data_IF_787683299947
#
_entry.id   IF_787683299947
#
_cell.length_a   1.000
_cell.length_b   1.000
_cell.length_c   1.000
_cell.angle_alpha   90.00
_cell.angle_beta   90.00
_cell.angle_gamma   90.00
#
_symmetry.space_group_name_H-M   'P 1'
#
loop_
_entity.id
_entity.type
_entity.pdbx_description
1 polymer ?
#
# COMPACT_ATOMS: atom_id res chain seq x y z
N UNK A 1 -21.15 9.57 5.87
CA UNK A 1 -22.05 10.63 5.91
C UNK A 1 -21.99 11.73 4.78
N UNK A 2 -22.31 12.17 3.56
CA UNK A 2 -22.38 12.79 2.85
C UNK A 2 -23.54 13.79 3.20
N UNK A 3 -22.58 15.20 3.92
CA UNK A 3 -22.72 16.60 4.41
C UNK A 3 -23.63 17.43 3.31
N UNK A 4 -22.51 17.72 2.19
CA UNK A 4 -23.20 18.50 1.16
C UNK A 4 -22.94 18.08 -0.44
N UNK A 5 -23.54 18.41 -1.56
CA UNK A 5 -23.03 18.20 -2.38
C UNK A 5 -23.06 19.11 -3.30
N UNK A 6 -22.38 19.63 -4.30
CA UNK A 6 -22.28 21.47 -4.55
C UNK A 6 -21.46 20.88 -6.21
N UNK A 7 -22.34 21.65 -7.05
CA UNK A 7 -21.56 22.37 -8.43
C UNK A 7 -20.92 23.33 -8.44
N UNK A 8 -19.49 23.24 -8.53
CA UNK A 8 -18.79 24.37 -8.95
C UNK A 8 -19.08 24.87 -10.23
N UNK A 9 -19.82 25.75 -10.43
CA UNK A 9 -20.35 26.43 -11.74
C UNK A 9 -18.82 27.22 -12.59
N UNK A 10 -17.85 27.27 -11.66
CA UNK A 10 -16.84 28.24 -12.89
C UNK A 10 -15.72 27.06 -13.47
N UNK A 11 -15.81 25.95 -12.83
CA UNK A 11 -15.02 24.64 -13.03
C UNK A 11 -15.68 23.16 -13.50
N UNK A 12 -17.04 23.60 -13.48
CA UNK A 12 -17.61 22.26 -14.21
C UNK A 12 -17.70 20.83 -12.83
N UNK A 13 -16.99 20.76 -11.54
CA UNK A 13 -16.49 20.41 -10.97
C UNK A 13 -17.77 20.12 -9.90
N UNK A 14 -17.77 18.75 -9.29
CA UNK A 14 -18.65 18.57 -8.06
C UNK A 14 -17.56 18.34 -7.15
N UNK A 15 -18.17 19.00 -5.91
CA UNK A 15 -17.52 18.86 -4.74
C UNK A 15 -18.73 18.27 -3.93
N UNK A 16 -18.15 16.77 -3.30
CA UNK A 16 -19.26 16.10 -2.32
C UNK A 16 -18.04 16.00 -0.98
N UNK A 17 -18.79 17.03 -0.23
CA UNK A 17 -18.32 17.19 0.90
C UNK A 17 -18.81 15.53 2.42
N UNK A 18 -17.59 14.91 2.68
CA UNK A 18 -17.89 13.50 3.63
C UNK A 18 -17.53 13.72 5.04
N UNK A 19 -18.42 13.34 5.60
CA UNK A 19 -17.58 13.01 7.11
C UNK A 19 -17.59 11.35 6.99
N UNK A 20 -16.41 11.01 7.38
CA UNK A 20 -15.99 9.70 7.51
C UNK A 20 -16.24 8.91 8.76
N UNK A 21 -17.45 7.93 8.87
CA UNK A 21 -17.79 7.15 10.05
C UNK A 21 -17.17 6.02 9.66
N UNK A 22 -16.06 5.54 9.96
CA UNK A 22 -15.92 4.06 9.95
C UNK A 22 -16.01 3.46 8.35
N UNK A 23 -15.26 2.16 7.88
CA UNK A 23 -14.96 1.57 7.09
C UNK A 23 -16.41 0.53 7.19
N UNK A 24 -17.44 0.46 7.66
CA UNK A 24 -18.35 -0.31 7.52
C UNK A 24 -19.71 -0.03 6.76
N UNK A 25 -19.71 1.59 6.53
CA UNK A 25 -21.33 1.99 6.22
C UNK A 25 -21.26 1.42 4.76
N UNK A 26 -22.82 1.05 5.19
CA UNK A 26 -23.68 0.74 4.67
C UNK A 26 -24.32 1.75 2.81
N UNK A 27 -24.21 3.19 3.47
CA UNK A 27 -24.13 4.12 2.40
C UNK A 27 -23.01 4.87 1.23
N UNK A 28 -21.87 3.86 1.51
CA UNK A 28 -21.47 3.52 0.28
C UNK A 28 -21.65 3.14 -1.04
N UNK A 29 -22.61 2.22 -0.77
CA UNK A 29 -23.74 2.00 -2.34
C UNK A 29 -24.21 2.83 -2.53
N UNK A 30 -25.12 3.84 -2.13
CA UNK A 30 -25.74 4.55 -2.88
C UNK A 30 -25.23 5.54 -3.10
N UNK A 31 -23.97 6.44 -2.75
CA UNK A 31 -22.84 6.92 -3.50
C UNK A 31 -22.39 6.28 -4.56
N UNK A 32 -21.86 5.02 -4.44
CA UNK A 32 -21.48 4.15 -5.68
C UNK A 32 -22.70 4.23 -6.82
N UNK A 33 -23.91 3.79 -6.05
CA UNK A 33 -24.78 4.01 -7.57
C UNK A 33 -25.06 5.30 -8.29
N UNK A 34 -24.78 6.26 -7.46
CA UNK A 34 -24.89 7.88 -8.22
C UNK A 34 -23.38 7.79 -9.03
N UNK A 35 -22.42 7.31 -8.49
CA UNK A 35 -21.09 7.68 -9.03
C UNK A 35 -20.93 6.68 -10.54
N UNK A 36 -21.65 5.27 -10.10
CA UNK A 36 -21.87 4.23 -11.46
C UNK A 36 -22.71 4.96 -12.51
N UNK A 37 -23.67 5.49 -12.30
CA UNK A 37 -24.70 5.76 -13.61
C UNK A 37 -24.19 7.01 -14.47
N UNK A 38 -23.10 7.59 -13.44
CA UNK A 38 -22.01 8.87 -13.69
C UNK A 38 -21.14 8.88 -14.97
N UNK A 39 -20.94 8.01 -14.94
CA UNK A 39 -19.38 7.76 -15.67
C UNK A 39 -19.53 8.06 -17.41
N UNK A 40 -19.68 9.34 -17.25
CA UNK A 40 -19.91 10.42 -18.34
C UNK A 40 -18.76 11.18 -19.13
N UNK A 41 -18.33 11.47 -20.27
CA UNK A 41 -17.39 11.90 -20.65
C UNK A 41 -16.68 12.79 -19.85
N UNK A 42 -17.26 13.97 -19.01
CA UNK A 42 -15.81 14.45 -17.98
C UNK A 42 -15.91 13.95 -16.27
N UNK A 43 -15.65 12.69 -16.33
CA UNK A 43 -15.62 11.84 -15.19
C UNK A 43 -13.79 11.70 -15.04
N UNK A 44 -13.72 12.57 -13.63
CA UNK A 44 -11.85 12.02 -13.81
C UNK A 44 -11.80 10.82 -13.07
N UNK A 45 -11.49 9.85 -14.48
CA UNK A 45 -11.51 8.42 -14.49
C UNK A 45 -9.77 7.79 -13.51
N UNK A 46 -9.03 8.75 -13.47
CA UNK A 46 -7.72 8.75 -12.61
C UNK A 46 -8.24 8.63 -11.18
N UNK A 47 -8.48 9.43 -10.73
CA UNK A 47 -9.10 9.98 -9.45
C UNK A 47 -10.30 8.55 -9.25
N UNK A 48 -11.03 8.06 -9.86
CA UNK A 48 -12.35 7.12 -9.79
C UNK A 48 -11.59 6.11 -9.38
N UNK A 49 -10.09 6.04 -10.32
CA UNK A 49 -9.46 4.43 -10.66
C UNK A 49 -8.58 3.96 -9.04
N UNK A 50 -8.36 5.13 -8.63
CA UNK A 50 -7.71 5.23 -7.55
C UNK A 50 -8.73 4.91 -5.99
N UNK A 51 -9.77 5.39 -6.61
CA UNK A 51 -10.81 5.56 -5.18
C UNK A 51 -11.15 3.71 -5.28
N UNK A 52 -11.61 3.57 -6.33
CA UNK A 52 -12.01 1.76 -6.56
C UNK A 52 -10.73 1.30 -6.22
N UNK A 53 -9.77 1.16 -6.41
CA UNK A 53 -8.82 0.13 -6.02
C UNK A 53 -8.55 0.20 -4.61
N UNK A 54 -8.49 1.01 -3.55
CA UNK A 54 -8.31 1.60 -1.99
C UNK A 54 -9.43 0.60 -1.71
N UNK A 55 -10.57 0.82 -2.64
CA UNK A 55 -12.20 -0.28 -2.33
C UNK A 55 -12.04 -1.60 -2.15
N UNK A 56 -10.81 -2.04 -2.96
CA UNK A 56 -10.60 -3.58 -3.15
C UNK A 56 -11.66 -3.86 -4.62
N UNK A 57 -11.81 -2.60 -5.20
CA UNK A 57 -13.07 -3.21 -6.73
C UNK A 57 -12.15 -3.35 -7.78
N UNK A 58 -11.45 -4.02 -7.44
CA UNK A 58 -10.21 -4.01 -8.69
C UNK A 58 -10.17 -4.59 -9.97
N UNK A 59 -11.76 -5.17 -10.00
CA UNK A 59 -12.46 -4.90 -11.69
C UNK A 59 -12.78 -4.02 -12.36
N UNK A 60 -13.27 -2.91 -11.74
CA UNK A 60 -14.01 -1.41 -12.03
C UNK A 60 -12.68 -0.45 -12.01
N UNK A 61 -11.75 -0.30 -10.96
CA UNK A 61 -10.68 0.34 -11.39
C UNK A 61 -9.97 0.04 -12.70
N UNK A 62 -10.01 -1.44 -12.94
CA UNK A 62 -9.36 -1.96 -14.18
C UNK A 62 -9.66 -1.49 -15.47
N UNK A 63 -11.09 -1.14 -15.34
CA UNK A 63 -12.07 -0.84 -16.20
C UNK A 63 -11.73 0.59 -16.68
N UNK A 64 -11.63 1.73 -15.44
CA UNK A 64 -11.68 3.20 -15.42
C UNK A 64 -9.37 3.54 -16.40
N UNK A 65 -8.76 2.50 -15.88
CA UNK A 65 -7.20 2.35 -15.99
C UNK A 65 -7.65 2.09 -17.32
N UNK A 66 -8.21 0.80 -18.27
CA UNK A 66 -8.36 0.57 -19.55
C UNK A 66 -9.19 1.94 -20.48
N UNK A 67 -9.95 2.43 -20.16
CA UNK A 67 -10.57 3.81 -21.10
C UNK A 67 -9.69 5.09 -20.61
N UNK A 68 -8.84 5.62 -19.88
CA UNK A 68 -8.00 6.47 -19.80
C UNK A 68 -7.06 6.20 -21.13
N UNK A 69 -6.63 4.86 -21.43
CA UNK A 69 -5.54 4.38 -22.22
C UNK A 69 -5.61 5.27 -23.53
N UNK A 70 -6.73 6.17 -24.41
CA UNK A 70 -6.67 6.86 -25.23
C UNK A 70 -6.57 8.73 -25.31
N UNK A 71 -6.07 8.79 -23.73
CA UNK A 71 -6.04 10.59 -23.55
C UNK A 71 -4.26 10.92 -24.03
N UNK A 72 -3.86 12.09 -23.32
CA UNK A 72 -2.53 12.11 -23.11
C UNK A 72 -1.77 11.65 -22.09
N UNK A 73 0.08 11.58 -22.90
CA UNK A 73 0.98 10.38 -22.96
C UNK A 73 0.51 10.31 -21.27
N UNK A 74 0.65 11.28 -20.29
CA UNK A 74 1.15 11.61 -19.29
C UNK A 74 0.06 10.59 -18.70
N UNK A 75 -1.67 10.32 -18.78
CA UNK A 75 -2.42 10.05 -18.32
C UNK A 75 -2.70 8.47 -18.88
N UNK A 76 -1.74 7.95 -20.23
CA UNK A 76 -1.71 7.40 -20.20
C UNK A 76 -0.68 6.12 -19.05
N UNK A 77 0.71 6.78 -18.62
CA UNK A 77 1.21 6.14 -17.78
C UNK A 77 0.81 5.89 -16.67
N UNK A 78 -0.09 6.75 -16.02
CA UNK A 78 -0.80 6.86 -14.95
C UNK A 78 -1.43 5.79 -15.02
N UNK A 79 -2.47 5.94 -16.02
CA UNK A 79 -3.32 4.22 -16.51
C UNK A 79 -2.45 2.87 -16.18
N UNK A 80 -1.56 3.12 -16.62
CA UNK A 80 -0.61 1.79 -16.72
C UNK A 80 -0.35 1.39 -15.51
N UNK A 81 0.21 2.33 -14.70
CA UNK A 81 0.61 2.67 -13.55
C UNK A 81 -0.24 1.63 -12.59
N UNK A 82 -1.63 1.99 -12.37
CA UNK A 82 -3.37 1.49 -12.03
C UNK A 82 -3.26 0.16 -12.65
N UNK A 83 -3.53 -0.26 -13.69
CA UNK A 83 -3.63 -1.29 -14.16
C UNK A 83 -2.02 -2.17 -13.51
N UNK A 84 -1.11 -1.73 -13.68
CA UNK A 84 0.34 -2.71 -13.11
C UNK A 84 -0.36 -3.15 -11.70
N UNK A 85 -0.69 -2.14 -10.23
CA UNK A 85 -1.06 -2.45 -8.72
C UNK A 85 -2.59 -3.33 -9.41
N UNK A 86 -3.08 -3.23 -10.06
CA UNK A 86 -4.39 -4.31 -10.19
C UNK A 86 -4.07 -5.80 -10.92
N UNK A 87 -3.22 -5.90 -11.36
CA UNK A 87 -2.74 -7.14 -11.84
C UNK A 87 -1.55 -7.70 -10.70
N UNK A 88 -0.76 -6.83 -10.35
CA UNK A 88 -0.02 -7.42 -9.01
C UNK A 88 -1.26 -8.51 -8.32
N UNK A 89 -2.44 -7.65 -7.60
CA UNK A 89 -3.17 -8.27 -6.88
C UNK A 89 -3.98 -9.36 -7.43
N UNK A 90 -3.93 -9.53 -8.62
CA UNK A 90 -4.49 -10.62 -9.54
C UNK A 90 -3.35 -12.04 -9.01
N UNK A 91 -2.26 -11.57 -8.73
CA UNK A 91 -0.76 -12.29 -8.65
C UNK A 91 -0.76 -12.45 -10.31
N UNK A 92 -0.78 -12.51 -11.39
CA UNK A 92 -0.11 -12.46 -12.04
C UNK A 92 1.00 -11.19 -12.49
N UNK A 93 1.98 -11.79 -12.44
CA UNK A 93 2.63 -11.18 -12.81
C UNK A 93 3.65 -10.36 -13.71
N UNK A 94 3.13 -11.36 -14.98
CA UNK A 94 3.14 -10.67 -15.98
C UNK A 94 2.77 -9.52 -17.00
N UNK A 95 1.62 -9.66 -16.47
CA UNK A 95 0.67 -8.72 -16.78
C UNK A 95 1.17 -7.44 -16.24
N UNK A 96 1.16 -7.47 -14.63
CA UNK A 96 1.74 -6.66 -13.65
C UNK A 96 2.93 -6.10 -14.11
N UNK A 97 4.35 -6.52 -14.58
CA UNK A 97 5.21 -5.80 -14.66
C UNK A 97 5.11 -5.23 -16.00
N UNK A 98 4.58 -5.70 -16.97
CA UNK A 98 4.22 -5.53 -18.76
C UNK A 98 3.44 -3.87 -18.46
N UNK A 99 2.71 -3.72 -17.50
CA UNK A 99 1.94 -2.44 -17.37
C UNK A 99 2.95 -1.32 -16.13
N UNK A 100 3.46 -1.98 -15.35
CA UNK A 100 4.21 -1.08 -14.65
C UNK A 100 5.77 -1.10 -15.62
N UNK A 101 6.14 -1.29 -15.85
CA UNK A 101 7.61 -1.02 -17.01
C UNK A 101 7.42 -0.08 -17.99
N UNK A 102 5.67 -0.36 -18.56
CA UNK A 102 5.24 1.21 -19.70
C UNK A 102 4.88 2.20 -19.14
N UNK A 103 4.72 2.18 -17.76
CA UNK A 103 4.37 3.52 -16.37
C UNK A 103 5.66 4.06 -16.40
N UNK A 104 6.65 3.22 -16.00
CA UNK A 104 7.82 3.43 -15.98
C UNK A 104 8.64 4.23 -16.79
N UNK A 105 8.78 3.95 -18.03
CA UNK A 105 9.21 4.25 -19.31
C UNK A 105 8.87 5.50 -19.85
N UNK A 106 7.11 5.62 -19.21
CA UNK A 106 6.45 6.94 -20.01
C UNK A 106 7.22 8.33 -18.81
N UNK A 107 6.65 7.63 -17.66
CA UNK A 107 7.03 8.62 -16.22
C UNK A 107 8.63 9.31 -16.52
N UNK A 108 9.73 8.40 -16.97
CA UNK A 108 10.87 8.68 -17.21
C UNK A 108 11.24 9.43 -18.30
N UNK A 109 10.05 9.64 -19.40
CA UNK A 109 10.16 10.69 -20.58
C UNK A 109 9.74 11.81 -20.29
N UNK A 110 8.75 11.68 -19.28
CA UNK A 110 7.51 13.29 -19.36
C UNK A 110 8.35 13.21 -17.81
N UNK A 111 9.12 12.76 -16.76
CA UNK A 111 8.92 13.45 -15.78
C UNK A 111 10.26 13.88 -14.98
N UNK A 112 11.32 13.04 -16.00
CA UNK A 112 12.63 12.43 -15.63
C UNK A 112 12.88 11.17 -14.83
N UNK A 113 13.82 11.13 -14.45
CA UNK A 113 14.75 10.07 -13.96
C UNK A 113 14.26 9.86 -12.37
N UNK A 114 14.53 10.94 -11.87
CA UNK A 114 14.28 11.52 -10.34
C UNK A 114 13.16 11.91 -9.67
N UNK A 115 12.32 11.39 -10.51
CA UNK A 115 11.11 12.20 -10.42
C UNK A 115 10.19 10.59 -9.27
N UNK A 116 9.56 11.53 -8.20
CA UNK A 116 8.65 10.71 -7.11
C UNK A 116 7.82 9.83 -7.64
N UNK A 117 6.69 9.97 -8.77
CA UNK A 117 6.32 8.78 -9.57
C UNK A 117 7.18 7.48 -10.43
N UNK A 118 8.39 7.86 -10.74
CA UNK A 118 9.35 7.18 -11.01
C UNK A 118 10.16 5.80 -9.75
N UNK A 119 10.30 6.55 -8.18
CA UNK A 119 10.79 5.61 -7.28
C UNK A 119 9.07 5.11 -6.93
N UNK A 120 8.06 5.39 -7.40
CA UNK A 120 6.95 4.67 -6.70
C UNK A 120 6.57 3.95 -7.70
N UNK A 121 6.62 3.74 -9.86
CA UNK A 121 6.79 2.30 -10.18
C UNK A 121 7.51 1.44 -9.99
N UNK A 122 9.40 1.92 -9.45
CA UNK A 122 10.31 0.44 -8.65
C UNK A 122 9.69 -0.24 -7.72
N UNK A 123 8.81 1.05 -7.08
CA UNK A 123 8.21 0.41 -5.31
C UNK A 123 7.71 -0.93 -5.48
N UNK A 124 6.55 -0.69 -7.01
CA UNK A 124 5.86 -2.19 -7.16
C UNK A 124 6.02 -2.84 -7.99
N UNK A 125 7.18 -2.81 -8.75
CA UNK A 125 7.86 -3.74 -9.28
C UNK A 125 8.51 -4.59 -9.01
N UNK A 126 9.25 -3.73 -7.79
CA UNK A 126 10.21 -4.61 -7.00
C UNK A 126 9.09 -5.43 -5.36
N UNK A 127 8.06 -4.71 -5.29
CA UNK A 127 6.77 -5.96 -4.84
C UNK A 127 6.76 -7.13 -5.24
N UNK A 128 6.03 -6.78 -6.77
CA UNK A 128 6.01 -7.49 -7.57
C UNK A 128 6.86 -8.91 -7.85
N UNK A 129 8.34 -8.77 -7.88
CA UNK A 129 9.23 -9.69 -7.75
C UNK A 129 9.32 -10.30 -6.62
N UNK A 130 9.15 -9.97 -5.60
CA UNK A 130 9.35 -10.53 -3.67
C UNK A 130 7.84 -11.23 -4.04
N UNK A 131 6.97 -10.59 -4.19
CA UNK A 131 5.37 -11.33 -3.43
C UNK A 131 4.62 -12.27 -4.66
N UNK A 132 5.12 -12.10 -5.68
CA UNK A 132 4.46 -13.13 -7.19
C UNK A 132 5.20 -13.92 -7.14
N UNK A 133 7.10 -13.62 -8.10
CA UNK A 133 7.40 -13.99 -8.69
C UNK A 133 8.45 -15.40 -8.07
N UNK A 134 8.92 -14.37 -6.54
CA UNK A 134 9.87 -15.00 -5.38
C UNK A 134 10.97 -14.77 -5.90
N UNK A 135 11.24 -13.39 -6.75
CA UNK A 135 12.73 -13.38 -6.81
C UNK A 135 13.27 -12.34 -6.35
N UNK A 136 13.81 -12.66 -5.51
CA UNK A 136 14.57 -11.85 -4.51
C UNK A 136 15.30 -10.61 -4.60
N UNK A 137 15.89 -11.36 -5.68
CA UNK A 137 17.16 -10.16 -6.17
C UNK A 137 16.97 -9.20 -7.21
N UNK A 138 16.01 -8.96 -7.66
CA UNK A 138 15.61 -8.55 -8.22
C UNK A 138 14.36 -7.26 -7.82
N UNK A 139 13.82 -8.12 -7.07
CA UNK A 139 12.79 -7.24 -5.55
C UNK A 139 13.76 -6.38 -5.37
N UNK A 140 15.02 -6.45 -4.81
CA UNK A 140 16.18 -5.45 -4.16
C UNK A 140 16.86 -4.64 -5.13
N UNK A 141 17.03 -4.79 -6.19
CA UNK A 141 17.26 -4.35 -7.07
C UNK A 141 16.44 -2.88 -7.44
N UNK A 142 15.54 -2.92 -7.56
CA UNK A 142 14.03 -2.29 -7.61
C UNK A 142 14.00 -1.33 -6.53
N UNK A 143 13.91 -2.22 -5.62
CA UNK A 143 13.44 -1.48 -4.30
C UNK A 143 14.76 -0.54 -3.72
N UNK A 144 15.86 -0.50 -4.05
CA UNK A 144 16.68 0.10 -3.66
C UNK A 144 16.81 1.76 -4.83
N UNK A 145 16.82 1.00 -5.56
CA UNK A 145 16.57 1.97 -6.69
C UNK A 145 15.14 3.10 -6.60
N UNK A 146 13.98 2.53 -5.91
CA UNK A 146 12.81 3.63 -5.23
C UNK A 146 13.83 4.25 -4.64
N UNK A 147 14.18 3.22 -2.84
CA UNK A 147 14.49 4.23 -2.39
C UNK A 147 15.29 5.46 -2.01
N UNK A 148 16.46 5.53 -3.26
CA UNK A 148 17.32 5.96 -3.96
C UNK A 148 16.62 7.37 -4.29
N UNK A 149 15.64 6.96 -4.98
CA UNK A 149 14.87 7.94 -5.80
C UNK A 149 14.27 9.02 -4.91
N UNK A 150 13.53 8.19 -3.64
CA UNK A 150 12.37 8.92 -3.03
C UNK A 150 13.20 9.58 -1.98
N UNK A 151 13.86 9.24 -1.48
CA UNK A 151 14.65 9.84 -0.53
C UNK A 151 15.71 11.20 -0.85
N UNK A 152 16.04 11.42 -1.93
CA UNK A 152 16.03 12.64 -3.15
C UNK A 152 15.27 13.45 -3.38
N UNK A 153 13.72 12.90 -3.05
CA UNK A 153 12.93 13.66 -3.95
C UNK A 153 11.19 14.12 -2.93
N UNK A 154 11.19 13.02 -1.70
CA UNK A 154 10.60 13.50 -0.79
C UNK A 154 10.75 13.57 0.46
N UNK A 155 9.96 14.59 0.92
CA UNK A 155 10.17 14.90 2.52
C UNK A 155 10.41 13.47 3.33
N UNK A 156 11.10 13.41 4.03
CA UNK A 156 12.23 11.93 4.63
C UNK A 156 11.35 11.54 5.47
N UNK A 157 10.04 11.86 5.44
CA UNK A 157 9.25 11.22 6.79
C UNK A 157 7.92 10.93 5.83
N UNK A 158 8.02 10.86 4.61
CA UNK A 158 6.97 10.54 3.59
C UNK A 158 6.61 9.00 3.95
N UNK A 159 5.03 8.90 4.06
CA UNK A 159 4.20 7.80 4.00
C UNK A 159 4.74 6.34 2.59
N UNK A 160 5.28 7.12 1.28
CA UNK A 160 5.73 6.46 -0.11
C UNK A 160 6.80 5.63 0.77
N UNK A 161 7.75 6.71 1.29
CA UNK A 161 9.41 6.07 1.36
C UNK A 161 8.76 4.77 2.61
N UNK A 162 8.07 5.08 3.90
CA UNK A 162 7.87 3.97 4.64
C UNK A 162 7.16 2.56 4.38
N UNK A 163 6.47 2.84 2.68
CA UNK A 163 6.03 1.22 1.99
C UNK A 163 7.34 0.62 1.25
N UNK A 164 8.01 1.81 1.19
CA UNK A 164 9.22 0.85 -0.03
C UNK A 164 10.02 0.47 1.40
N UNK A 165 10.65 0.90 2.38
CA UNK A 165 11.43 0.60 3.34
C UNK A 165 10.58 -0.84 4.09
N UNK A 166 9.04 -0.72 4.33
CA UNK A 166 8.29 -2.08 4.23
C UNK A 166 8.51 -3.31 3.79
N UNK A 167 8.78 -2.70 2.37
CA UNK A 167 8.73 -3.84 1.41
C UNK A 167 10.32 -4.39 0.97
N UNK A 168 11.07 -3.70 1.55
CA UNK A 168 12.91 -3.94 1.82
C UNK A 168 13.02 -4.80 3.21
N UNK A 169 12.00 -4.62 4.39
CA UNK A 169 11.98 -5.14 5.19
C UNK A 169 11.68 -6.49 4.98
N UNK A 170 10.07 -6.72 4.35
CA UNK A 170 9.88 -7.97 3.62
C UNK A 170 11.12 -8.73 3.33
N UNK A 171 11.64 -8.38 1.88
CA UNK A 171 12.36 -9.07 0.91
C UNK A 171 13.82 -9.49 1.66
N UNK A 172 14.60 -8.79 2.87
CA UNK A 172 15.05 -9.36 3.47
C UNK A 172 14.73 -10.05 4.71
N UNK A 173 13.76 -10.11 5.02
CA UNK A 173 13.05 -11.61 5.87
C UNK A 173 12.96 -12.60 4.85
N UNK A 174 12.68 -12.62 3.78
CA UNK A 174 12.27 -14.11 3.18
C UNK A 174 13.81 -14.19 2.89
N UNK A 175 15.02 -13.64 2.99
CA UNK A 175 15.92 -13.67 2.59
C UNK A 175 16.90 -14.72 3.78
N UNK A 176 15.91 -14.38 4.87
CA UNK A 176 16.51 -14.51 6.50
C UNK A 176 17.96 -13.44 6.97
N UNK A 177 17.86 -12.58 6.32
CA UNK A 177 18.55 -11.46 6.18
C UNK A 177 18.31 -10.75 7.47
N UNK A 178 17.99 -10.80 8.75
CA UNK A 178 17.21 -10.81 9.49
C UNK A 178 17.28 -9.36 10.19
N UNK A 179 19.14 -8.96 10.37
CA UNK A 179 19.55 -7.43 10.98
C UNK A 179 18.96 -6.35 9.87
N UNK A 180 19.01 -6.81 8.34
CA UNK A 180 18.36 -5.77 7.33
C UNK A 180 17.26 -5.66 7.64
N UNK A 181 16.29 -6.52 7.48
CA UNK A 181 14.74 -6.86 7.48
C UNK A 181 14.31 -6.10 8.98
N UNK A 182 15.03 -6.18 10.15
CA UNK A 182 15.15 -5.36 11.48
C UNK A 182 14.89 -3.83 11.18
N UNK A 183 15.89 -3.36 10.26
CA UNK A 183 16.57 -2.12 10.15
C UNK A 183 15.38 -1.45 9.36
N UNK A 184 15.16 -1.91 8.14
CA UNK A 184 13.99 -1.52 7.48
C UNK A 184 12.75 -1.22 8.13
N UNK A 185 11.84 -2.42 8.50
CA UNK A 185 10.88 -2.52 9.26
C UNK A 185 11.17 -1.45 10.41
N UNK A 186 11.73 -1.04 10.92
CA UNK A 186 12.12 0.13 11.90
C UNK A 186 11.46 1.69 11.69
N UNK A 187 12.48 2.02 10.11
CA UNK A 187 12.60 3.06 9.64
C UNK A 187 11.12 3.07 9.15
N UNK A 188 10.53 1.98 8.12
CA UNK A 188 9.17 2.10 7.87
C UNK A 188 8.19 3.09 9.35
N UNK A 189 8.46 1.50 10.28
CA UNK A 189 7.86 2.06 11.95
C UNK A 189 7.85 3.55 11.96
N UNK A 190 8.60 4.33 12.22
CA UNK A 190 9.15 5.45 12.57
C UNK A 190 8.63 6.54 11.80
N UNK A 191 8.24 6.39 10.79
CA UNK A 191 7.50 7.12 9.73
C UNK A 191 6.35 7.01 9.76
N UNK A 192 5.21 5.57 9.76
CA UNK A 192 3.67 5.66 10.18
C UNK A 192 3.45 5.97 11.56
N UNK A 193 4.25 5.59 12.64
CA UNK A 193 4.52 6.30 14.03
C UNK A 193 4.18 8.14 13.90
N UNK A 194 4.86 8.40 12.83
CA UNK A 194 4.90 10.14 13.10
C UNK A 194 3.49 10.62 12.26
N UNK A 195 3.00 10.18 10.90
CA UNK A 195 2.36 10.45 10.43
C UNK A 195 1.33 9.96 10.49
N UNK A 196 0.56 8.94 10.91
CA UNK A 196 -0.55 7.89 11.36
C UNK A 196 -0.84 8.37 12.45
N UNK A 197 -2.73 7.74 12.59
CA UNK A 197 -3.67 7.31 14.28
C UNK A 197 -2.73 6.53 14.47
N UNK A 198 -2.80 7.08 15.80
CA UNK A 198 -1.49 5.89 17.03
C UNK A 198 -2.60 4.26 16.47
N UNK A 199 -3.25 4.28 16.59
CA UNK A 199 -4.44 2.69 16.49
C UNK A 199 -4.38 2.69 14.70
N UNK A 200 -3.87 3.21 13.86
CA UNK A 200 -3.80 2.58 12.60
C UNK A 200 -3.41 1.57 11.58
N UNK A 201 -3.87 0.67 11.32
CA UNK A 201 -3.51 -0.80 10.83
C UNK A 201 -2.18 -1.00 10.79
N UNK A 202 -1.69 -0.16 9.83
CA UNK A 202 -0.43 -0.16 9.02
C UNK A 202 0.78 -0.27 10.47
N UNK A 203 -0.13 0.40 11.79
CA UNK A 203 1.10 0.89 12.79
C UNK A 203 1.35 -0.83 13.29
N UNK A 204 0.23 -1.07 13.64
CA UNK A 204 -0.23 -2.82 14.22
C UNK A 204 0.75 -4.16 12.92
N UNK A 205 0.94 -3.64 11.99
CA UNK A 205 1.29 -4.54 11.00
C UNK A 205 3.13 -4.58 10.62
N UNK A 206 3.14 -3.06 11.55
CA UNK A 206 4.69 -2.93 11.40
C UNK A 206 4.94 -3.36 13.02
N UNK A 207 4.34 -3.22 13.74
CA UNK A 207 5.00 -4.30 15.21
C UNK A 207 4.94 -5.50 15.05
N UNK A 208 3.56 -6.15 14.16
CA UNK A 208 4.04 -7.84 14.11
C UNK A 208 5.13 -8.21 13.21
N UNK A 209 5.73 -7.71 12.14
CA UNK A 209 6.42 -8.24 11.37
C UNK A 209 7.71 -7.95 12.41
N UNK A 210 8.06 -6.83 12.74
CA UNK A 210 9.30 -6.62 13.77
C UNK A 210 9.22 -7.41 15.08
N UNK A 211 7.88 -8.09 15.42
CA UNK A 211 7.42 -9.27 16.88
C UNK A 211 8.20 -10.68 16.28
N UNK A 212 7.88 -10.71 14.91
CA UNK A 212 8.03 -12.01 13.54
C UNK A 212 9.92 -12.26 13.69
N UNK A 213 9.94 -11.03 13.16
CA UNK A 213 11.54 -11.06 13.33
C UNK A 213 12.52 -11.36 14.23
N UNK A 214 11.68 -10.37 15.22
CA UNK A 214 12.73 -10.77 16.49
C UNK A 214 12.43 -12.17 16.97
N UNK A 215 11.36 -12.42 16.69
CA UNK A 215 11.54 -14.31 16.74
C UNK A 215 11.84 -15.39 16.62
N UNK A 216 12.12 -14.63 15.22
CA UNK A 216 13.22 -15.53 14.23
C UNK A 216 14.76 -15.44 14.77
N UNK A 217 14.95 -14.42 14.64
CA UNK A 217 16.62 -14.11 15.42
C UNK A 217 17.03 -14.86 16.77
N UNK A 218 15.37 -15.10 17.46
CA UNK A 218 15.63 -16.09 18.59
C UNK A 218 15.76 -14.63 20.08
N UNK A 219 15.36 -13.80 19.61
CA UNK A 219 15.05 -12.56 20.74
C UNK A 219 13.60 -12.52 21.22
N UNK A 220 12.97 -13.77 22.06
CA UNK A 220 11.62 -13.47 22.26
C UNK A 220 11.26 -12.21 23.27
N UNK A 221 12.03 -12.22 24.01
CA UNK A 221 12.03 -10.39 24.73
C UNK A 221 11.41 -9.93 23.86
N UNK A 222 12.06 -9.02 22.89
CA UNK A 222 11.60 -8.41 22.08
C UNK A 222 10.49 -8.90 21.49
N UNK A 223 10.46 -9.74 20.93
CA UNK A 223 9.85 -10.21 19.68
C UNK A 223 7.91 -10.12 20.80
N UNK A 224 8.15 -10.37 21.85
CA UNK A 224 7.02 -10.65 22.74
C UNK A 224 6.28 -8.83 22.82
N UNK A 225 7.34 -7.88 23.17
CA UNK A 225 7.20 -6.72 23.04
C UNK A 225 6.82 -5.85 22.30
N UNK A 226 6.68 -6.00 20.79
CA UNK A 226 6.55 -5.99 19.62
C UNK A 226 4.96 -6.76 19.27
N UNK A 227 5.08 -8.08 19.97
CA UNK A 227 3.70 -8.71 19.07
C UNK A 227 2.53 -8.11 19.98
N UNK A 228 2.97 -7.47 21.64
CA UNK A 228 1.79 -7.01 22.55
C UNK A 228 1.18 -5.74 21.84
N UNK A 229 2.26 -4.79 21.65
CA UNK A 229 1.87 -3.38 20.73
C UNK A 229 1.02 -3.96 19.77
N UNK A 230 1.32 -4.60 18.76
CA UNK A 230 0.19 -4.63 17.53
C UNK A 230 -0.63 -5.44 18.16
N UNK A 231 -0.95 -5.94 19.42
CA UNK A 231 -2.53 -7.12 19.56
C UNK A 231 -2.70 -6.21 20.25
N UNK A 232 -2.75 -4.36 20.94
CA UNK A 232 -3.07 -3.64 21.41
C UNK A 232 -3.99 -2.76 20.44
N UNK A 233 -3.18 -2.56 19.51
CA UNK A 233 -3.97 -1.86 18.26
C UNK A 233 -4.92 -2.36 17.73
N UNK A 234 -4.56 -3.93 17.48
CA UNK A 234 -5.99 -4.74 16.63
C UNK A 234 -6.58 -4.93 17.78
N UNK A 235 -6.79 -5.09 18.90
CA UNK A 235 -7.91 -5.23 19.62
C UNK A 235 -8.85 -3.88 19.41
N UNK A 236 -8.45 -2.63 19.52
CA UNK A 236 -9.41 -1.85 18.99
C UNK A 236 -9.54 -1.19 17.72
N UNK A 237 -9.30 -2.09 16.83
CA UNK A 237 -10.00 -1.75 15.32
C UNK A 237 -10.63 -2.83 14.50
N UNK A 238 -10.39 -3.90 15.32
CA UNK A 238 -10.45 -5.05 14.65
C UNK A 238 -11.86 -6.11 15.44
N UNK A 239 -12.56 -6.86 15.27
CA UNK A 239 -13.55 -7.37 16.07
C UNK A 239 -13.26 -8.69 16.72
N UNK A 240 -13.61 -9.48 17.22
CA UNK A 240 -12.34 -10.43 18.14
C UNK A 240 -12.62 -12.26 17.49
N UNK A 241 -13.42 -12.03 16.22
CA UNK A 241 -13.40 -12.88 15.06
C UNK A 241 -12.75 -12.45 14.35
N UNK A 242 -11.96 -11.27 13.97
CA UNK A 242 -11.03 -10.98 13.01
C UNK A 242 -9.74 -12.17 12.79
N UNK A 243 -9.01 -12.70 11.16
CA UNK A 243 -8.32 -13.85 11.23
C UNK A 243 -7.11 -13.07 11.90
N UNK A 244 -6.86 -11.84 11.75
CA UNK A 244 -5.30 -11.10 11.90
C UNK A 244 -5.35 -11.04 13.26
N UNK A 245 -5.95 -10.46 13.81
CA UNK A 245 -6.30 -10.61 15.31
C UNK A 245 -5.85 -12.14 16.32
N UNK A 246 -6.72 -13.26 15.72
CA UNK A 246 -6.26 -14.37 16.32
C UNK A 246 -5.02 -14.89 15.63
N UNK A 247 -4.54 -14.48 14.72
CA UNK A 247 -2.71 -14.74 14.19
C UNK A 247 -2.10 -14.29 15.39
N UNK A 248 -1.90 -12.70 15.31
CA UNK A 248 -1.36 -12.38 16.60
C UNK A 248 -1.37 -13.14 18.00
N UNK A 249 -2.95 -13.57 18.22
CA UNK A 249 -2.74 -14.16 19.59
C UNK A 249 -2.39 -15.80 19.51
N UNK A 250 -1.92 -15.99 18.60
CA UNK A 250 -1.85 -17.83 18.47
C UNK A 250 -0.28 -17.14 18.16
N UNK A 251 0.00 -16.10 17.62
CA UNK A 251 1.97 -15.90 17.82
C UNK A 251 2.38 -15.59 19.26
N UNK A 252 1.89 -14.62 20.17
CA UNK A 252 1.96 -14.27 21.48
C UNK A 252 1.85 -15.86 22.30
N UNK A 253 1.11 -16.46 22.21
CA UNK A 253 0.52 -17.86 22.79
C UNK A 253 2.04 -18.62 22.75
N UNK A 254 2.47 -19.07 21.21
CA UNK A 254 3.25 -19.74 21.09
C UNK A 254 4.66 -19.51 21.76
N UNK A 255 4.68 -18.29 21.56
CA UNK A 255 6.11 -17.20 22.00
C UNK A 255 6.47 -17.66 23.43
N UNK A 256 5.60 -17.32 24.76
CA UNK A 256 4.87 -17.53 25.65
C UNK A 256 5.35 -19.10 26.39
N UNK A 257 5.51 -19.82 25.26
CA UNK A 257 5.03 -21.32 25.77
C UNK A 257 6.67 -21.54 25.24
N UNK A 258 7.46 -21.12 24.98
CA UNK A 258 8.66 -21.04 24.23
C UNK A 258 9.36 -20.75 25.08
N UNK A 259 9.09 -19.33 25.79
CA UNK A 259 9.85 -18.75 26.72
C UNK A 259 9.73 -19.40 28.46
N UNK A 260 8.84 -20.54 28.61
CA UNK A 260 8.99 -20.78 29.86
C UNK A 260 9.78 -22.73 29.78
N UNK A 261 9.91 -22.93 28.61
CA UNK A 261 10.89 -24.08 28.42
C UNK A 261 12.22 -24.01 27.89
#
# INVERSE_FOLDING_TARGET
RIEKVEQNKKEGMWIVHVTLASEDDFHLKETFSYMKSTIGEDTDLDSLGKILFEMGEYKQAGKCYKRMRNEAQLANGNAAFGLGKVYNLRMDADGGLKYLEEALCTRQQLLGQDHADVGECYTWIGRLHWSVREDYDEALINLKKAVKIQEAVLPPDSLALANTYHNLGTTYDLLEEYDLGVAYYTKALKIREKLLPNDHPSIAMSYNNLGKMYQDKGNYTRALQYLEKSIEIRRKILPPTHAELKRTENNIRKLKDKMKH
#
